data_IF_323132811254
#
_entry.id   IF_323132811254
#
_cell.length_a   1.000
_cell.length_b   1.000
_cell.length_c   1.000
_cell.angle_alpha   90.00
_cell.angle_beta   90.00
_cell.angle_gamma   90.00
#
_symmetry.space_group_name_H-M   'P 1'
#
loop_
_entity.id
_entity.type
_entity.pdbx_description
1 polymer ?
#
# COMPACT_ATOMS: atom_id res chain seq x y z
N UNK A 1 -1.41 8.67 1.47
CA UNK A 1 -2.05 7.13 0.86
C UNK A 1 -2.06 6.64 -0.62
N UNK A 2 -2.09 8.47 -1.15
CA UNK A 2 -2.01 8.33 -2.71
C UNK A 2 -1.05 8.53 -3.53
N UNK A 3 -0.15 8.73 -3.06
CA UNK A 3 1.42 8.32 -3.11
C UNK A 3 1.93 7.14 -2.99
N UNK A 4 1.49 6.43 -2.05
CA UNK A 4 1.66 5.00 -1.88
C UNK A 4 0.95 4.19 -3.01
N UNK A 5 -0.06 4.56 -3.01
CA UNK A 5 -0.77 3.49 -4.46
C UNK A 5 -0.30 3.56 -5.49
N UNK A 6 -0.05 5.11 -6.15
CA UNK A 6 0.56 5.42 -7.17
C UNK A 6 2.24 4.62 -7.45
N UNK A 7 2.61 4.90 -6.58
CA UNK A 7 4.41 4.41 -6.37
C UNK A 7 4.47 2.74 -6.75
N UNK A 8 3.19 2.00 -5.70
CA UNK A 8 2.79 0.24 -5.99
C UNK A 8 2.18 0.34 -7.18
N UNK A 9 1.70 0.90 -8.01
CA UNK A 9 1.16 0.73 -9.61
C UNK A 9 2.12 0.62 -10.51
N UNK A 10 3.04 1.79 -9.70
CA UNK A 10 4.10 1.92 -11.35
C UNK A 10 5.42 1.07 -10.88
N UNK A 11 5.56 0.39 -9.32
CA UNK A 11 6.78 0.12 -9.47
C UNK A 11 6.49 -1.34 -8.04
N UNK A 12 5.80 -1.79 -8.08
CA UNK A 12 5.26 -2.85 -7.02
C UNK A 12 5.80 -2.51 -5.82
N UNK A 13 6.24 -1.34 -5.36
CA UNK A 13 6.65 -0.84 -4.24
C UNK A 13 6.12 1.08 -3.79
N UNK A 14 6.42 1.23 -2.49
CA UNK A 14 6.82 0.51 -1.48
C UNK A 14 5.40 -0.79 -1.10
N UNK A 15 6.21 -1.88 -0.43
CA UNK A 15 5.51 -2.37 0.88
C UNK A 15 5.00 -2.44 2.08
N UNK A 16 3.92 -2.39 2.76
CA UNK A 16 3.65 -2.00 3.97
C UNK A 16 3.53 -3.09 5.25
N UNK A 17 4.35 -3.68 5.75
CA UNK A 17 4.21 -4.09 7.08
C UNK A 17 3.80 -2.96 8.24
N UNK A 18 2.67 -4.32 9.12
CA UNK A 18 1.92 -4.14 10.41
C UNK A 18 2.59 -4.69 11.78
N UNK A 19 3.46 -3.84 12.49
CA UNK A 19 4.17 -4.57 13.85
C UNK A 19 3.65 -4.16 14.77
N UNK A 20 3.46 -5.01 15.82
CA UNK A 20 3.22 -4.44 17.21
C UNK A 20 4.22 -4.68 17.65
N UNK A 21 4.42 -3.80 18.89
CA UNK A 21 5.81 -4.28 19.71
C UNK A 21 5.08 -4.23 21.01
N UNK A 22 5.54 -5.45 21.57
CA UNK A 22 4.92 -5.79 22.70
C UNK A 22 5.66 -5.59 23.93
N UNK A 23 5.47 -4.96 25.16
CA UNK A 23 5.87 -4.02 26.13
C UNK A 23 6.40 -4.98 26.89
N UNK A 24 5.60 -6.18 27.45
CA UNK A 24 6.07 -7.18 28.31
C UNK A 24 6.85 -7.96 28.12
N UNK A 25 7.05 -8.24 27.39
CA UNK A 25 8.05 -9.28 26.40
C UNK A 25 9.40 -8.86 25.66
N UNK A 26 9.26 -7.68 25.01
CA UNK A 26 10.41 -6.87 24.48
C UNK A 26 10.37 -7.24 23.18
N UNK A 27 9.02 -8.40 22.78
CA UNK A 27 9.24 -8.40 21.26
C UNK A 27 8.10 -7.85 20.12
N UNK A 28 8.81 -7.80 18.77
CA UNK A 28 8.14 -7.66 18.16
C UNK A 28 7.04 -8.64 17.16
N UNK A 29 6.19 -8.51 17.62
CA UNK A 29 4.55 -8.98 16.44
C UNK A 29 4.41 -8.96 14.91
N UNK A 30 4.55 -9.34 13.91
CA UNK A 30 4.03 -9.46 12.70
C UNK A 30 2.46 -9.53 12.85
N UNK A 31 2.12 -8.32 12.59
CA UNK A 31 0.77 -8.82 11.98
C UNK A 31 0.01 -9.71 11.16
N UNK A 32 0.81 -9.71 10.27
CA UNK A 32 0.96 -10.49 8.84
C UNK A 32 -0.30 -10.17 7.72
N UNK A 33 -0.32 -8.49 7.86
CA UNK A 33 -1.41 -7.95 6.92
C UNK A 33 -1.44 -8.28 5.87
N UNK A 34 -2.38 -8.67 4.89
CA UNK A 34 -3.31 -8.68 3.44
C UNK A 34 -2.80 -7.19 2.93
N UNK A 35 -1.46 -6.58 2.26
CA UNK A 35 -1.40 -5.22 2.24
C UNK A 35 -2.04 -4.93 0.54
N UNK A 36 -2.38 -6.27 0.09
CA UNK A 36 -2.59 -6.32 -1.49
C UNK A 36 -4.40 -6.45 -1.75
N UNK A 37 -4.67 -6.84 -0.41
CA UNK A 37 -6.23 -7.28 0.01
C UNK A 37 -6.79 -5.86 0.35
N UNK A 38 -6.21 -5.13 1.40
CA UNK A 38 -6.51 -3.46 1.62
C UNK A 38 -5.97 -2.63 1.03
N UNK A 39 -5.55 -2.71 0.03
CA UNK A 39 -5.09 -1.76 -1.01
C UNK A 39 -5.98 -1.37 -2.03
N UNK A 40 -6.55 -2.87 -2.61
CA UNK A 40 -7.68 -3.28 -3.10
C UNK A 40 -8.88 -2.44 -2.54
N UNK A 41 -9.66 -3.21 -1.46
CA UNK A 41 -10.69 -2.45 -0.91
C UNK A 41 -10.25 -0.93 -0.78
N UNK A 42 -9.33 -0.27 -0.21
CA UNK A 42 -9.54 0.78 -0.39
C UNK A 42 -9.39 1.91 -1.48
N UNK A 43 -8.77 0.92 -2.71
CA UNK A 43 -9.20 1.62 -4.46
C UNK A 43 -10.91 1.47 -4.54
N UNK A 44 -11.32 0.58 -3.84
CA UNK A 44 -12.88 0.30 -3.68
C UNK A 44 -13.66 1.66 -3.81
N UNK A 45 -13.44 2.65 -2.72
CA UNK A 45 -13.99 3.47 -2.10
C UNK A 45 -12.94 4.94 -2.63
N UNK A 46 -12.13 5.17 -3.14
CA UNK A 46 -11.09 5.94 -3.75
C UNK A 46 -10.11 5.38 -4.56
N UNK A 47 -10.69 5.56 -5.88
CA UNK A 47 -9.91 4.74 -6.73
C UNK A 47 -9.23 6.17 -7.47
N UNK A 48 -7.78 6.04 -7.31
CA UNK A 48 -6.89 7.00 -7.95
C UNK A 48 -6.46 6.42 -9.18
N UNK A 49 -6.65 5.22 -10.08
CA UNK A 49 -5.76 4.64 -10.76
C UNK A 49 -6.80 5.32 -12.16
N UNK A 50 -7.61 5.81 -12.05
CA UNK A 50 -8.69 6.60 -13.20
C UNK A 50 -7.96 8.21 -13.36
N UNK A 51 -7.17 8.56 -12.70
CA UNK A 51 -6.60 9.92 -13.07
C UNK A 51 -5.81 10.05 -14.14
N UNK A 52 -5.51 10.95 -15.22
CA UNK A 52 -4.91 10.92 -16.49
C UNK A 52 -3.41 11.11 -16.09
N UNK A 53 -3.62 11.32 -15.03
CA UNK A 53 -1.95 11.76 -14.72
C UNK A 53 -1.26 10.72 -14.17
N UNK A 54 -1.92 9.70 -13.76
CA UNK A 54 -0.99 8.20 -13.31
C UNK A 54 -0.88 6.94 -14.67
N UNK A 55 -1.60 7.51 -15.48
CA UNK A 55 -1.13 7.14 -16.71
C UNK A 55 -0.81 7.33 -17.85
N UNK A 56 -0.11 8.84 -17.67
CA UNK A 56 1.10 9.42 -18.44
C UNK A 56 2.54 9.02 -18.21
N UNK A 57 2.85 8.40 -16.72
CA UNK A 57 4.24 7.38 -16.79
C UNK A 57 4.77 6.53 -17.10
N UNK A 58 3.74 5.54 -18.08
CA UNK A 58 3.45 4.78 -18.74
C UNK A 58 4.09 4.36 -20.38
N UNK A 59 4.40 6.14 -20.84
CA UNK A 59 4.99 6.02 -22.07
C UNK A 59 6.90 6.46 -21.90
N UNK A 60 6.95 5.27 -21.74
CA UNK A 60 8.80 6.05 -22.01
C UNK A 60 9.52 5.02 -21.64
#
# INVERSE_FOLDING_TARGET
MACVQEQYIANNFPIVHGWVFDMKTGKIIDLDIDFEEILRDIQKVYDLTNTEWVMGKKSE
#
